data_IF_723838336367
#
_entry.id   IF_723838336367
#
_cell.length_a   1.000
_cell.length_b   1.000
_cell.length_c   1.000
_cell.angle_alpha   90.00
_cell.angle_beta   90.00
_cell.angle_gamma   90.00
#
_symmetry.space_group_name_H-M   'P 1'
#
loop_
_entity.id
_entity.type
_entity.pdbx_description
1 polymer ?
#
# COMPACT_ATOMS: atom_id res chain seq x y z
N UNK A 1 -15.78 0.42 -12.65
CA UNK A 1 -15.12 -0.08 -11.59
C UNK A 1 -13.79 0.54 -11.67
N UNK A 2 -13.23 1.09 -10.29
CA UNK A 2 -11.80 2.27 -10.04
C UNK A 2 -10.76 1.32 -9.73
N UNK A 3 -9.03 1.32 -10.75
CA UNK A 3 -8.69 0.75 -10.05
C UNK A 3 -8.02 1.23 -9.00
N UNK A 4 -7.61 0.53 -7.72
CA UNK A 4 -7.64 1.22 -6.37
C UNK A 4 -6.12 0.30 -6.15
N UNK A 5 -5.30 0.74 -5.46
CA UNK A 5 -3.92 0.14 -4.69
C UNK A 5 -4.25 0.93 -3.46
N UNK A 6 -3.90 -0.91 -2.25
CA UNK A 6 -4.04 -0.18 -1.12
C UNK A 6 -2.95 0.38 -0.56
N UNK A 7 -2.86 0.88 0.68
CA UNK A 7 -1.68 1.64 1.54
C UNK A 7 -1.47 -0.13 2.38
N UNK A 8 -1.05 -0.67 2.79
CA UNK A 8 -0.36 -1.97 3.15
C UNK A 8 0.65 -2.09 4.55
N UNK A 9 -0.02 -1.79 5.68
CA UNK A 9 1.12 -1.44 6.70
C UNK A 9 1.47 -3.17 6.92
N UNK A 10 0.67 -4.12 6.84
CA UNK A 10 0.59 -5.44 6.95
C UNK A 10 -0.60 -5.69 8.47
N UNK A 11 -0.88 -4.63 9.22
CA UNK A 11 -2.03 -4.61 9.66
C UNK A 11 -3.54 -5.30 9.95
N UNK A 12 -4.40 -5.69 10.93
CA UNK A 12 -5.37 -5.64 10.70
C UNK A 12 -6.21 -4.56 10.29
N UNK A 13 -5.78 -3.77 10.32
CA UNK A 13 -6.77 -2.22 9.40
C UNK A 13 -6.96 -2.40 7.52
N UNK A 14 -5.50 -2.67 7.60
CA UNK A 14 -5.32 -2.91 5.86
C UNK A 14 -5.78 -4.11 5.33
N UNK A 15 -5.68 -4.99 5.96
CA UNK A 15 -6.69 -6.45 5.97
C UNK A 15 -7.89 -6.34 5.40
N UNK A 16 -8.42 -5.56 6.82
CA UNK A 16 -10.14 -5.39 6.28
C UNK A 16 -10.70 -4.20 5.65
N UNK A 17 -9.53 -3.51 4.82
CA UNK A 17 -10.01 -2.46 3.89
C UNK A 17 -9.17 -3.75 2.63
N UNK A 18 -8.28 -4.53 2.29
CA UNK A 18 -8.92 -5.43 1.47
C UNK A 18 -9.89 -5.81 0.97
N UNK A 19 -9.59 -6.51 2.32
CA UNK A 19 -11.17 -7.85 2.30
C UNK A 19 -12.80 -7.04 1.84
N UNK A 20 -12.97 -5.78 2.09
CA UNK A 20 -13.73 -4.90 1.94
C UNK A 20 -14.12 -4.02 0.42
N UNK A 21 -12.35 -4.37 -0.06
CA UNK A 21 -12.71 -4.08 -1.61
C UNK A 21 -12.48 -5.02 -2.38
N UNK A 22 -12.32 -6.02 -2.18
CA UNK A 22 -12.77 -7.21 -2.56
C UNK A 22 -14.21 -7.66 -2.91
N UNK A 23 -14.80 -7.83 -2.01
CA UNK A 23 -16.09 -7.68 -1.86
C UNK A 23 -17.22 -6.69 -2.72
N UNK A 24 -16.31 -5.35 -3.26
CA UNK A 24 -17.07 -4.31 -4.07
C UNK A 24 -16.78 -4.29 -5.40
N UNK A 25 -18.33 -4.38 -5.70
CA UNK A 25 -18.38 -4.49 -7.52
C UNK A 25 -17.75 -2.85 -7.94
N UNK A 26 -17.31 -1.68 -6.90
CA UNK A 26 -16.89 -0.52 -7.39
C UNK A 26 -15.59 -0.38 -7.95
N UNK A 27 -14.90 -0.99 -7.43
CA UNK A 27 -13.42 -1.31 -7.32
C UNK A 27 -12.71 -2.60 -7.58
N UNK A 28 -11.61 -2.01 -8.38
CA UNK A 28 -10.27 -3.35 -8.79
C UNK A 28 -9.44 -2.86 -7.62
N UNK A 29 -9.19 -4.10 -7.27
CA UNK A 29 -7.84 -4.00 -6.28
C UNK A 29 -6.61 -4.86 -7.29
N UNK A 30 -5.96 -3.49 -7.10
CA UNK A 30 -4.63 -3.77 -8.53
C UNK A 30 -3.32 -4.00 -7.75
N UNK A 31 -3.27 -3.71 -6.79
CA UNK A 31 -1.57 -4.21 -5.67
C UNK A 31 -1.85 -3.60 -4.44
N UNK A 32 -1.10 -3.72 -3.88
CA UNK A 32 -0.66 -2.94 -3.01
C UNK A 32 0.54 -1.76 -3.02
N UNK A 33 0.93 -1.12 -1.64
CA UNK A 33 1.94 -0.70 -1.35
C UNK A 33 2.26 -0.38 -0.02
N UNK A 34 3.91 -0.26 0.06
CA UNK A 34 4.42 -0.20 1.64
C UNK A 34 4.86 0.29 1.72
N UNK A 35 5.43 1.20 2.50
CA UNK A 35 6.79 1.85 2.64
C UNK A 35 7.25 1.32 3.81
N UNK A 36 8.65 0.86 3.47
CA UNK A 36 9.54 0.83 4.97
C UNK A 36 10.93 1.78 5.26
N UNK A 37 11.90 1.36 6.06
CA UNK A 37 12.41 1.70 6.63
C UNK A 37 13.77 0.95 6.83
N UNK A 38 14.71 0.76 5.97
CA UNK A 38 15.71 -0.08 6.32
C UNK A 38 15.33 -2.08 6.54
N UNK A 39 14.27 -2.07 5.16
CA UNK A 39 13.38 -3.18 5.54
C UNK A 39 12.35 -3.59 6.64
N UNK A 40 12.05 -2.60 7.14
CA UNK A 40 10.81 -2.65 8.12
C UNK A 40 9.69 -1.41 7.78
N UNK A 41 8.78 -2.15 8.32
CA UNK A 41 7.35 -0.96 8.43
C UNK A 41 7.44 -0.21 9.01
N UNK A 42 7.66 1.73 8.69
CA UNK A 42 7.47 1.99 10.29
C UNK A 42 6.49 1.70 11.31
N UNK A 43 6.84 1.70 12.37
CA UNK A 43 5.74 2.13 13.43
C UNK A 43 5.49 0.34 14.37
N UNK A 44 4.85 -0.75 13.38
CA UNK A 44 4.89 -2.12 13.96
C UNK A 44 6.06 -2.83 13.77
N UNK A 45 6.99 -2.45 12.83
CA UNK A 45 8.24 -2.80 12.94
C UNK A 45 7.80 -4.05 12.18
N UNK A 46 7.62 -4.83 11.02
CA UNK A 46 7.08 -5.63 10.49
C UNK A 46 7.77 -5.45 9.49
N UNK A 47 8.88 -7.04 9.47
CA UNK A 47 10.18 -7.06 8.28
C UNK A 47 9.51 -7.21 7.38
N UNK A 48 10.22 -6.10 5.92
CA UNK A 48 9.58 -6.39 4.55
C UNK A 48 9.43 -7.51 3.90
N UNK A 49 10.09 -8.58 4.67
CA UNK A 49 10.27 -9.97 4.23
C UNK A 49 8.79 -10.69 3.84
N UNK A 50 7.82 -10.45 5.45
CA UNK A 50 6.86 -11.08 6.16
C UNK A 50 5.93 -10.07 5.13
N UNK A 51 5.82 -8.53 4.96
CA UNK A 51 4.77 -8.21 4.17
C UNK A 51 5.09 -8.74 2.42
N UNK A 52 5.90 -8.99 2.06
CA UNK A 52 6.06 -9.47 0.54
C UNK A 52 5.09 -11.34 0.91
N UNK A 53 5.35 -11.73 2.17
CA UNK A 53 5.16 -12.91 2.16
C UNK A 53 3.21 -12.93 2.63
N UNK A 54 2.76 -11.52 2.68
CA UNK A 54 1.39 -11.66 3.03
C UNK A 54 0.48 -11.39 1.50
N UNK A 55 1.40 -10.16 0.39
CA UNK A 55 1.12 -9.86 -0.58
C UNK A 55 0.98 -11.19 -1.50
N UNK A 56 1.89 -12.34 -1.48
CA UNK A 56 2.49 -13.25 -2.11
C UNK A 56 1.15 -13.81 -1.91
N UNK A 57 0.43 -14.24 -0.30
CA UNK A 57 -0.31 -15.15 -0.04
C UNK A 57 -1.75 -14.09 -0.50
N UNK A 58 -1.81 -13.39 -1.19
CA UNK A 58 -3.05 -12.72 -1.48
C UNK A 58 -2.97 -12.76 -2.71
N UNK A 59 -1.98 -12.92 -3.79
CA UNK A 59 -2.16 -13.12 -5.15
C UNK A 59 -1.89 -11.65 -5.50
N UNK A 60 -1.40 -10.37 -4.97
CA UNK A 60 -1.30 -8.83 -5.30
C UNK A 60 -0.19 -8.64 -5.35
N UNK A 61 0.37 -7.95 -6.46
CA UNK A 61 1.26 -7.37 -6.32
C UNK A 61 2.08 -6.20 -5.34
N UNK A 62 3.12 -6.21 -4.89
CA UNK A 62 3.56 -5.67 -3.96
C UNK A 62 4.85 -4.31 -4.44
N UNK A 63 4.41 -3.14 -4.07
CA UNK A 63 5.20 -2.04 -4.59
C UNK A 63 5.94 -1.51 -3.39
N UNK A 64 7.04 -2.22 -3.30
CA UNK A 64 7.88 -1.36 -2.20
C UNK A 64 8.20 -0.19 -2.23
N UNK A 65 8.20 0.92 -1.15
CA UNK A 65 8.87 2.39 -1.25
C UNK A 65 9.49 2.49 0.05
N UNK A 66 11.23 2.48 -0.43
CA UNK A 66 11.83 2.69 1.02
C UNK A 66 12.15 4.55 0.97
N UNK A 67 11.77 4.93 2.43
CA UNK A 67 11.50 5.67 2.71
C UNK A 67 13.44 6.38 2.96
N UNK A 68 13.82 7.85 3.59
CA UNK A 68 14.73 7.62 4.06
C UNK A 68 15.29 7.95 5.74
N UNK A 69 13.74 7.86 6.50
CA UNK A 69 13.38 7.98 7.49
C UNK A 69 12.37 7.33 8.14
N UNK A 70 12.24 7.01 9.30
CA UNK A 70 10.86 6.83 9.88
C UNK A 70 9.92 8.19 9.58
N UNK A 71 9.93 9.30 9.52
CA UNK A 71 9.25 10.90 9.65
C UNK A 71 10.11 11.26 8.88
N UNK A 72 10.14 11.12 7.71
CA UNK A 72 10.28 12.16 6.55
C UNK A 72 9.13 13.25 6.31
N UNK A 73 9.69 14.77 5.67
CA UNK A 73 8.39 15.57 5.65
C UNK A 73 7.28 15.14 4.94
N UNK A 74 6.42 15.77 4.92
CA UNK A 74 5.11 14.54 3.97
C UNK A 74 5.18 15.20 2.93
N UNK A 75 5.60 16.24 1.93
CA UNK A 75 5.76 16.28 0.60
C UNK A 75 6.68 15.41 0.06
N UNK A 76 8.09 15.33 0.96
CA UNK A 76 9.14 13.90 0.79
C UNK A 76 8.27 12.70 0.50
N UNK A 77 7.40 12.28 1.42
CA UNK A 77 6.48 11.07 1.67
C UNK A 77 5.57 10.89 0.62
N UNK A 78 4.80 12.17 0.13
CA UNK A 78 4.08 12.24 -1.02
C UNK A 78 4.54 11.62 -2.19
N UNK A 79 5.50 12.88 -2.55
CA UNK A 79 5.86 12.21 -3.85
C UNK A 79 6.76 11.04 -3.99
N UNK A 80 7.98 10.25 -2.96
CA UNK A 80 8.29 8.90 -3.18
C UNK A 80 7.12 7.62 -3.24
N UNK A 81 5.78 7.89 -2.14
CA UNK A 81 4.95 7.11 -2.51
C UNK A 81 4.11 7.21 -3.99
N UNK A 82 3.74 8.90 -4.48
CA UNK A 82 3.54 8.67 -5.87
C UNK A 82 4.60 8.44 -7.17
N UNK A 83 5.64 8.58 -6.94
CA UNK A 83 6.50 7.80 -7.79
C UNK A 83 7.46 6.25 -7.79
N UNK A 84 6.57 5.77 -6.54
CA UNK A 84 6.72 4.28 -6.46
C UNK A 84 5.55 3.67 -6.96
N UNK A 85 4.54 4.19 -6.73
CA UNK A 85 2.79 3.75 -7.32
C UNK A 85 2.97 4.01 -8.50
N UNK A 86 3.82 5.24 -9.66
CA UNK A 86 3.59 5.45 -11.32
C UNK A 86 4.93 4.50 -11.34
N UNK A 87 6.32 4.47 -10.82
CA UNK A 87 7.02 3.25 -11.49
C UNK A 87 6.45 1.62 -11.73
N UNK A 88 5.95 1.49 -10.88
CA UNK A 88 5.31 0.07 -11.05
C UNK A 88 4.58 -0.16 -12.15
N UNK A 89 4.58 0.76 -12.46
CA UNK A 89 3.51 -0.21 -14.17
C UNK A 89 1.91 -0.20 -14.27
N UNK A 90 1.10 -0.35 -12.63
CA UNK A 90 0.08 -0.95 -12.25
C UNK A 90 -0.62 0.87 -12.63
N UNK A 91 -2.39 0.38 -13.14
CA UNK A 91 -3.16 1.52 -13.68
C UNK A 91 -3.90 1.70 -12.39
N UNK A 92 -3.27 2.67 -11.77
CA UNK A 92 -4.25 3.28 -10.26
C UNK A 92 -5.05 4.47 -10.45
N UNK A 93 -6.06 4.14 -10.33
CA UNK A 93 -7.37 5.66 -10.32
C UNK A 93 -7.31 5.89 -8.80
N UNK A 94 -6.90 5.39 -7.63
CA UNK A 94 -6.60 6.00 -6.77
C UNK A 94 -6.10 5.03 -5.02
N UNK A 95 -6.05 5.94 -4.18
CA UNK A 95 -5.40 4.98 -2.99
C UNK A 95 -6.25 4.81 -2.10
N UNK A 96 -6.43 3.38 -1.85
CA UNK A 96 -7.23 3.15 -0.31
C UNK A 96 -6.33 3.06 0.94
N UNK A 97 -6.82 3.21 1.92
CA UNK A 97 -6.38 3.52 3.03
C UNK A 97 -7.13 3.05 4.39
N UNK A 98 -6.76 2.44 5.57
CA UNK A 98 -7.33 1.84 6.91
C UNK A 98 -8.22 2.48 7.56
N UNK A 99 -8.24 4.24 6.70
CA UNK A 99 -9.38 5.09 7.47
C UNK A 99 -10.55 4.94 6.07
N UNK A 100 -11.80 4.50 5.99
CA UNK A 100 -12.04 3.99 5.13
C UNK A 100 -12.82 5.91 4.35
N UNK A 101 -11.90 5.98 3.52
CA UNK A 101 -11.81 7.14 2.63
C UNK A 101 -10.60 6.63 1.05
N UNK A 102 -11.52 6.14 -0.20
CA UNK A 102 -10.60 5.81 -1.24
C UNK A 102 -9.97 7.49 -1.30
N UNK A 103 -8.84 8.27 -1.07
CA UNK A 103 -8.61 9.29 -1.89
C UNK A 103 -8.42 9.18 -3.14
N UNK A 104 -9.23 10.05 -4.10
CA UNK A 104 -9.00 9.91 -5.47
C UNK A 104 -8.20 11.00 -5.81
#
# INVERSE_FOLDING_TARGET
>A
MKNVIISWSSGKDSTLTFERLMESSEYNVVGLYTTHVNGEVPFQVTPLEVVEMQADRLGMPLVSIELPEVFPPNDIYQSLVIDGVKSSGLKVDGIASGTCSAMA
#
